data_IF_471646281807
#
_entry.id   IF_471646281807
#
_cell.length_a   1.000
_cell.length_b   1.000
_cell.length_c   1.000
_cell.angle_alpha   90.00
_cell.angle_beta   90.00
_cell.angle_gamma   90.00
#
_symmetry.space_group_name_H-M   'P 1'
#
loop_
_entity.id
_entity.type
_entity.pdbx_description
1 polymer ?
#
# COMPACT_ATOMS: atom_id res chain seq x y z
N UNK A 1 -0.72 -14.90 -8.30
CA UNK A 1 -1.28 -14.13 -7.64
C UNK A 1 -1.55 -14.13 -6.09
N UNK A 2 -0.83 -13.17 -5.33
CA UNK A 2 -1.19 -13.67 -3.68
C UNK A 2 -2.44 -13.47 -3.21
N UNK A 3 -3.22 -13.47 -2.06
CA UNK A 3 -3.87 -13.38 -1.51
C UNK A 3 -4.56 -12.17 -1.14
N UNK A 4 -3.35 -11.46 -0.57
CA UNK A 4 -3.30 -9.81 -0.77
C UNK A 4 -3.52 -9.13 -1.68
N UNK A 5 -2.91 -9.90 -2.90
CA UNK A 5 -2.82 -8.94 -4.63
C UNK A 5 -4.26 -8.77 -4.97
N UNK A 6 -5.23 -9.96 -4.80
CA UNK A 6 -6.30 -10.18 -5.00
C UNK A 6 -7.63 -9.36 -4.15
N UNK A 7 -6.91 -9.82 -3.23
CA UNK A 7 -7.78 -8.67 -2.28
C UNK A 7 -7.58 -7.12 -2.60
N UNK A 8 -6.86 -6.44 -2.20
CA UNK A 8 -6.72 -5.14 -3.21
C UNK A 8 -7.04 -4.95 -4.71
N UNK A 9 -6.92 -5.56 -5.15
CA UNK A 9 -7.75 -5.62 -6.65
C UNK A 9 -9.51 -5.43 -6.79
N UNK A 10 -9.84 -6.54 -5.92
CA UNK A 10 -11.01 -7.02 -5.69
C UNK A 10 -11.85 -5.23 -5.07
N UNK A 11 -11.09 -4.78 -3.83
CA UNK A 11 -11.64 -3.60 -3.28
C UNK A 11 -11.42 -2.36 -4.02
N UNK A 12 -10.18 -2.08 -4.88
CA UNK A 12 -10.01 -1.21 -6.08
C UNK A 12 -11.02 -1.00 -6.75
N UNK A 13 -11.61 -2.26 -7.73
CA UNK A 13 -12.63 -2.44 -8.45
C UNK A 13 -14.13 -2.30 -8.09
N UNK A 14 -14.60 -2.52 -6.65
CA UNK A 14 -15.61 -2.02 -5.89
C UNK A 14 -15.41 -0.22 -5.76
N UNK A 15 -14.25 -0.17 -5.40
CA UNK A 15 -14.67 1.59 -5.34
C UNK A 15 -14.08 1.99 -7.53
N UNK A 16 -14.33 1.53 -8.26
CA UNK A 16 -14.60 2.29 -9.25
C UNK A 16 -13.44 2.58 -10.45
N UNK A 17 -12.00 2.32 -9.49
CA UNK A 17 -10.62 2.92 -9.74
C UNK A 17 -10.09 2.16 -11.30
N UNK A 18 -9.90 3.39 -11.95
CA UNK A 18 -9.41 2.94 -13.40
C UNK A 18 -7.99 1.91 -12.81
N UNK A 19 -7.97 1.19 -14.28
CA UNK A 19 -7.18 -0.26 -13.98
C UNK A 19 -5.85 0.37 -14.40
N UNK A 20 -5.05 1.79 -14.29
CA UNK A 20 -3.81 2.31 -14.73
C UNK A 20 -3.77 2.65 -13.15
N UNK A 21 -4.90 3.25 -12.19
CA UNK A 21 -4.87 3.20 -10.47
C UNK A 21 -4.46 2.24 -9.81
N UNK A 22 -5.07 1.09 -10.63
CA UNK A 22 -5.06 -0.44 -9.43
C UNK A 22 -3.93 -0.50 -9.69
N UNK A 23 -3.08 -1.05 -11.20
CA UNK A 23 -1.42 -1.33 -11.58
C UNK A 23 -0.59 -0.61 -10.58
N UNK A 24 -0.53 0.81 -10.69
CA UNK A 24 -0.18 2.06 -9.54
C UNK A 24 -0.18 1.61 -8.77
N UNK A 25 -1.24 1.51 -7.49
CA UNK A 25 -1.45 0.85 -6.48
C UNK A 25 -0.32 -0.30 -6.07
N UNK A 26 -0.68 -1.13 -6.95
CA UNK A 26 0.07 -2.58 -6.58
C UNK A 26 1.33 -2.68 -6.94
N UNK A 27 1.33 -1.81 -7.68
CA UNK A 27 3.52 -1.69 -7.63
C UNK A 27 3.95 -0.73 -6.84
N UNK A 28 3.13 0.07 -5.67
CA UNK A 28 3.23 1.04 -4.70
C UNK A 28 3.50 -0.25 -3.63
N UNK A 29 2.60 -0.93 -3.26
CA UNK A 29 2.92 -2.03 -2.51
C UNK A 29 3.82 -2.76 -2.10
N UNK A 30 4.25 -3.32 -3.73
CA UNK A 30 5.33 -4.37 -3.90
C UNK A 30 6.77 -3.14 -3.98
N UNK A 31 7.00 -2.24 -3.84
CA UNK A 31 8.27 -1.40 -3.73
C UNK A 31 8.11 -1.16 -1.97
N UNK A 32 7.41 -0.94 -1.43
CA UNK A 32 7.20 -1.00 0.08
C UNK A 32 7.53 -2.44 0.48
N UNK A 33 7.16 -3.25 -0.02
CA UNK A 33 7.58 -4.52 0.61
C UNK A 33 8.93 -4.86 0.75
N UNK A 34 9.22 -4.86 -0.52
CA UNK A 34 10.94 -5.08 -1.30
C UNK A 34 11.68 -3.79 -0.58
N UNK A 35 11.43 -2.52 0.61
CA UNK A 35 11.86 -1.64 0.73
C UNK A 35 12.29 -2.04 2.40
N UNK A 36 11.49 -2.69 2.82
CA UNK A 36 11.88 -3.57 4.18
C UNK A 36 12.14 -4.83 3.60
N UNK A 37 12.03 -5.54 3.19
CA UNK A 37 12.30 -6.91 2.71
C UNK A 37 11.03 -7.34 3.88
N UNK A 38 9.76 -7.44 3.92
CA UNK A 38 8.66 -8.19 4.71
C UNK A 38 7.61 -7.89 4.09
N UNK A 39 6.96 -9.06 4.30
CA UNK A 39 5.65 -9.35 3.63
C UNK A 39 4.74 -7.66 4.05
N UNK A 40 4.45 -6.93 3.10
CA UNK A 40 3.55 -6.05 3.06
C UNK A 40 2.09 -6.24 4.36
N UNK A 41 1.91 -7.04 4.50
CA UNK A 41 0.80 -7.53 5.72
C UNK A 41 1.66 -7.55 7.21
N UNK A 42 3.00 -7.45 7.16
CA UNK A 42 3.79 -7.54 8.44
C UNK A 42 4.00 -6.04 8.46
N UNK A 43 3.43 -5.40 7.54
CA UNK A 43 4.12 -3.75 7.68
C UNK A 43 3.10 -2.40 8.09
N UNK A 44 3.46 -1.63 9.18
CA UNK A 44 2.35 -1.31 9.65
C UNK A 44 2.77 0.54 9.49
N UNK A 45 1.93 1.12 10.18
CA UNK A 45 1.78 3.13 9.91
C UNK A 45 3.49 3.34 10.15
N UNK A 46 4.33 2.81 11.24
CA UNK A 46 5.48 3.00 11.29
C UNK A 46 6.20 2.96 10.32
N UNK A 47 6.08 1.89 9.38
CA UNK A 47 7.07 1.42 7.93
C UNK A 47 6.86 2.33 6.98
N UNK A 48 4.87 2.57 7.13
CA UNK A 48 4.93 3.75 5.79
C UNK A 48 4.47 4.84 6.01
N UNK A 49 5.10 5.65 7.25
CA UNK A 49 5.88 6.93 7.37
C UNK A 49 7.07 7.15 7.06
N UNK A 50 7.65 5.91 7.52
CA UNK A 50 9.26 5.67 7.07
C UNK A 50 9.27 5.66 5.37
N UNK A 51 8.89 5.16 5.04
CA UNK A 51 8.63 4.94 4.00
C UNK A 51 8.02 6.52 2.64
N UNK A 52 7.49 6.79 3.33
CA UNK A 52 6.85 8.29 2.63
C UNK A 52 8.12 9.18 3.16
N UNK A 53 8.68 9.43 3.83
CA UNK A 53 9.65 10.17 4.14
C UNK A 53 11.08 9.81 3.34
N UNK A 54 10.87 8.60 3.13
CA UNK A 54 12.28 8.15 2.13
C UNK A 54 11.75 8.60 1.00
N UNK A 55 10.24 8.40 0.45
CA UNK A 55 10.07 8.82 -1.26
C UNK A 55 10.20 10.68 -1.30
N UNK A 56 10.17 11.27 -0.14
CA UNK A 56 10.01 12.55 0.03
C UNK A 56 11.73 13.16 -0.37
N UNK A 57 12.56 12.48 0.81
CA UNK A 57 14.03 13.24 0.56
C UNK A 57 14.74 12.40 0.08
N UNK A 58 14.91 11.41 -0.01
CA UNK A 58 16.16 10.21 -0.86
C UNK A 58 15.35 10.59 -2.44
N UNK A 59 13.76 10.18 -2.64
CA UNK A 59 13.74 10.25 -4.29
C UNK A 59 12.65 11.08 -4.63
N UNK A 60 12.85 12.42 -3.77
CA UNK A 60 12.45 13.68 -3.99
C UNK A 60 11.18 13.77 -5.38
N UNK A 61 10.76 13.06 -4.87
CA UNK A 61 9.21 12.51 -5.45
C UNK A 61 8.47 14.12 -5.14
N UNK A 62 8.06 14.50 -6.03
CA UNK A 62 6.44 15.89 -5.94
C UNK A 62 5.48 15.20 -5.15
N UNK A 63 5.47 16.31 -4.44
CA UNK A 63 3.91 16.02 -3.09
C UNK A 63 2.74 15.03 -4.20
N UNK A 64 2.39 15.67 -5.27
CA UNK A 64 1.49 15.09 -6.08
C UNK A 64 1.51 13.58 -6.16
N UNK A 65 2.71 13.13 -6.07
CA UNK A 65 3.13 11.62 -6.33
C UNK A 65 3.12 10.74 -5.36
N UNK A 66 2.74 11.55 -4.44
CA UNK A 66 2.55 10.23 -2.90
C UNK A 66 0.91 10.22 -2.40
N UNK A 67 -0.07 10.96 -3.75
CA UNK A 67 -1.39 10.44 -2.97
C UNK A 67 -1.57 9.18 -3.75
N UNK A 68 -1.36 8.57 -4.92
CA UNK A 68 -1.51 7.25 -5.33
C UNK A 68 -0.77 6.59 -3.86
N UNK A 69 0.53 6.60 -3.66
CA UNK A 69 1.19 5.87 -2.65
C UNK A 69 0.36 5.95 -1.60
N UNK A 70 0.00 6.69 -0.78
CA UNK A 70 -0.45 6.67 0.62
C UNK A 70 -2.43 6.01 0.41
N UNK A 71 -3.04 6.25 -0.50
CA UNK A 71 -4.14 5.35 -0.93
C UNK A 71 -3.96 3.89 -0.98
N UNK A 72 -2.87 3.77 -1.70
CA UNK A 72 -2.32 2.12 -1.94
C UNK A 72 -1.75 1.83 -0.42
N UNK A 73 -1.25 2.31 0.75
CA UNK A 73 -0.45 1.50 1.40
C UNK A 73 -1.60 1.43 2.30
N UNK A 74 -2.81 1.88 2.49
CA UNK A 74 -4.00 1.78 3.49
C UNK A 74 -4.81 0.95 3.03
N UNK A 75 -5.09 0.59 2.01
CA UNK A 75 -5.24 -1.28 1.51
C UNK A 75 -5.49 -1.83 2.59
N UNK A 76 -3.90 -2.77 2.53
CA UNK A 76 -3.75 -3.79 3.55
C UNK A 76 -3.86 -3.60 4.95
N UNK A 77 -4.14 -2.57 5.40
CA UNK A 77 -4.11 -1.87 6.67
C UNK A 77 -5.58 -2.17 7.19
N UNK A 78 -6.38 -2.19 6.05
CA UNK A 78 -7.93 -1.76 6.63
C UNK A 78 -8.62 -3.29 7.02
N UNK A 79 -8.13 -4.53 6.80
CA UNK A 79 -8.82 -5.57 7.49
C UNK A 79 -8.00 -6.14 8.59
N UNK A 80 -6.76 -5.82 9.16
CA UNK A 80 -5.83 -6.46 9.93
C UNK A 80 -6.18 -5.98 11.20
N UNK A 81 -6.80 -4.98 11.03
CA UNK A 81 -7.45 -4.70 12.36
C UNK A 81 -8.64 -5.02 12.83
N UNK A 82 -9.26 -6.12 12.11
CA UNK A 82 -11.28 -6.22 12.41
C UNK A 82 -10.30 -7.86 12.40
N UNK A 83 -9.69 -8.40 11.86
CA UNK A 83 -9.43 -10.00 12.49
C UNK A 83 -8.42 -9.84 13.39
N UNK A 84 -7.45 -9.15 14.27
CA UNK A 84 -6.82 -9.40 15.56
C UNK A 84 -7.42 -8.94 16.17
N UNK A 85 -8.87 -8.42 16.61
CA UNK A 85 -9.81 -8.20 17.49
C UNK A 85 -10.65 -9.40 17.84
N UNK A 86 -10.80 -10.60 16.95
CA UNK A 86 -11.97 -11.22 16.92
C UNK A 86 -10.69 -12.71 17.55
N UNK A 87 -9.84 -12.88 18.03
CA UNK A 87 -8.85 -13.83 18.34
C UNK A 87 -8.28 -13.43 19.76
#
# INVERSE_FOLDING_TARGET
MTPLRQRMLHDMQVRNLADNTQKSYLRQVSHFARHFRRSPEALGPEEIRAWLIYLREERKLAPGSLGPTIGALRFPLSRDAQTRLER
#
